data_IF_084567267114
#
_entry.id   IF_084567267114
#
_cell.length_a   1.000
_cell.length_b   1.000
_cell.length_c   1.000
_cell.angle_alpha   90.00
_cell.angle_beta   90.00
_cell.angle_gamma   90.00
#
_symmetry.space_group_name_H-M   'P 1'
#
loop_
_entity.id
_entity.type
_entity.pdbx_description
1 polymer ?
#
# COMPACT_ATOMS: atom_id res chain seq x y z
N UNK A 1 3.36 -1.25 -29.64
CA UNK A 1 3.62 -1.56 -28.69
C UNK A 1 2.96 -2.11 -27.82
N UNK A 2 3.06 -3.05 -26.75
CA UNK A 2 1.61 -3.82 -26.00
C UNK A 2 1.56 -2.38 -25.20
N UNK A 3 0.11 -2.52 -24.79
CA UNK A 3 0.18 -0.90 -24.16
C UNK A 3 -1.37 -1.76 -23.10
N UNK A 4 -1.90 -0.86 -22.20
CA UNK A 4 -2.10 -1.26 -20.61
C UNK A 4 -3.77 -0.70 -21.40
N UNK A 5 -4.52 -1.46 -21.63
CA UNK A 5 -5.79 -0.81 -21.32
C UNK A 5 -7.02 -1.05 -20.24
N UNK A 6 -6.84 0.11 -19.74
CA UNK A 6 -7.75 0.21 -18.32
C UNK A 6 -9.00 -0.36 -18.66
N UNK A 7 -10.07 -1.20 -18.07
CA UNK A 7 -10.87 -1.57 -18.46
C UNK A 7 -12.02 -0.91 -16.84
N UNK A 8 -11.53 -1.21 -15.98
CA UNK A 8 -12.40 -0.96 -14.55
C UNK A 8 -11.44 0.43 -14.58
N UNK A 9 -12.35 1.49 -15.34
CA UNK A 9 -11.38 3.14 -15.01
C UNK A 9 -12.69 3.05 -12.85
N UNK A 10 -13.76 2.78 -12.68
CA UNK A 10 -13.63 3.06 -10.90
C UNK A 10 -12.67 2.54 -10.34
N UNK A 11 -11.93 1.53 -10.38
CA UNK A 11 -11.15 1.05 -9.33
C UNK A 11 -9.53 1.47 -9.91
N UNK A 12 -9.53 2.06 -11.24
CA UNK A 12 -8.53 2.86 -11.72
C UNK A 12 -8.19 4.17 -11.21
N UNK A 13 -9.17 5.24 -10.34
CA UNK A 13 -9.76 6.00 -10.10
C UNK A 13 -9.49 5.67 -8.62
N UNK A 14 -9.81 4.69 -7.95
CA UNK A 14 -9.69 4.62 -6.19
C UNK A 14 -8.53 4.20 -6.16
N UNK A 15 -7.37 3.61 -7.04
CA UNK A 15 -6.30 2.88 -6.95
C UNK A 15 -5.08 4.22 -6.96
N UNK A 16 -5.25 5.35 -8.22
CA UNK A 16 -4.92 6.43 -8.00
C UNK A 16 -4.97 7.26 -7.05
N UNK A 17 -6.04 7.27 -6.45
CA UNK A 17 -6.51 7.71 -5.47
C UNK A 17 -5.81 7.93 -4.02
N UNK A 18 -6.25 6.50 -3.88
CA UNK A 18 -5.46 5.94 -2.49
C UNK A 18 -4.03 5.64 -2.54
N UNK A 19 -3.08 5.79 -3.82
CA UNK A 19 -1.18 6.16 -4.08
C UNK A 19 -1.35 7.17 -3.90
N UNK A 20 -2.13 7.94 -4.45
CA UNK A 20 -1.97 9.99 -3.60
C UNK A 20 -1.70 10.20 -2.80
N UNK A 21 -3.28 9.91 -1.70
CA UNK A 21 -3.35 9.97 -0.85
C UNK A 21 -2.64 9.47 0.18
N UNK A 22 -2.07 8.23 0.01
CA UNK A 22 -0.61 7.65 1.05
C UNK A 22 0.79 8.71 1.15
N UNK A 23 0.64 9.20 -0.64
CA UNK A 23 1.95 9.60 -0.98
C UNK A 23 1.64 11.57 -0.15
N UNK A 24 1.02 11.38 -0.01
CA UNK A 24 0.60 13.04 0.42
C UNK A 24 1.27 12.94 1.95
N UNK A 25 0.06 11.67 2.27
CA UNK A 25 1.02 11.18 4.12
C UNK A 25 1.98 11.48 4.04
N UNK A 26 2.82 10.41 3.27
CA UNK A 26 4.41 9.79 3.73
C UNK A 26 4.93 11.46 3.84
N UNK A 27 4.83 12.82 2.49
CA UNK A 27 5.17 13.47 2.38
C UNK A 27 5.16 14.48 3.39
N UNK A 28 3.63 14.64 3.98
CA UNK A 28 3.58 15.14 5.45
C UNK A 28 4.16 14.91 6.64
N UNK A 29 4.09 13.70 6.80
CA UNK A 29 5.45 12.76 7.78
C UNK A 29 6.97 13.08 7.86
N UNK A 30 6.96 12.81 6.60
CA UNK A 30 8.66 13.27 6.19
C UNK A 30 8.95 14.43 6.54
N UNK A 31 8.54 15.66 5.82
CA UNK A 31 8.79 16.89 6.17
C UNK A 31 8.87 17.35 7.76
N UNK A 32 7.77 16.81 8.30
CA UNK A 32 6.73 17.10 10.08
C UNK A 32 8.00 16.27 10.84
N UNK A 33 8.42 15.25 10.32
CA UNK A 33 9.04 14.23 11.60
C UNK A 33 10.86 14.50 11.14
N UNK A 34 11.27 15.21 10.03
CA UNK A 34 12.23 15.57 8.90
C UNK A 34 12.69 13.65 9.39
N UNK A 35 12.13 12.61 9.20
CA UNK A 35 12.55 11.45 8.84
C UNK A 35 12.44 11.35 7.50
N UNK A 36 13.54 10.87 7.28
CA UNK A 36 14.34 10.70 5.22
C UNK A 36 13.70 9.53 5.06
N UNK A 37 14.01 8.13 6.37
CA UNK A 37 12.80 6.66 5.64
C UNK A 37 11.99 7.25 5.30
N UNK A 38 10.81 7.93 5.34
CA UNK A 38 9.80 8.86 4.91
C UNK A 38 9.58 8.68 3.16
N UNK A 39 11.18 9.03 2.47
CA UNK A 39 11.43 9.27 0.97
C UNK A 39 11.16 7.84 0.84
N UNK A 40 11.68 6.88 0.74
CA UNK A 40 11.48 5.87 0.25
C UNK A 40 9.94 5.06 -0.50
N UNK A 41 9.00 5.29 0.42
CA UNK A 41 7.22 4.85 0.42
C UNK A 41 6.69 5.97 -0.65
N UNK A 42 7.43 7.45 -0.67
CA UNK A 42 6.98 8.51 -1.72
C UNK A 42 7.32 8.35 -3.17
N UNK A 43 8.99 7.87 -3.22
CA UNK A 43 9.48 7.14 -4.43
C UNK A 43 9.05 6.20 -5.07
N UNK A 44 8.61 5.16 -4.24
CA UNK A 44 7.81 3.80 -5.05
C UNK A 44 6.26 4.40 -5.38
N UNK A 45 5.41 4.85 -5.02
CA UNK A 45 4.24 5.36 -5.13
C UNK A 45 4.40 6.61 -6.22
N UNK A 46 5.02 7.44 -6.72
CA UNK A 46 5.43 7.72 -7.83
C UNK A 46 5.68 7.40 -8.69
N UNK A 47 6.54 6.36 -8.73
CA UNK A 47 6.98 5.24 -10.07
C UNK A 47 5.97 4.31 -10.36
N UNK A 48 4.90 3.57 -9.38
CA UNK A 48 3.50 3.31 -9.57
C UNK A 48 2.87 4.47 -10.40
N UNK A 49 2.85 5.83 -9.74
CA UNK A 49 1.52 6.81 -10.71
C UNK A 49 2.19 6.42 -12.07
N UNK A 50 3.44 6.76 -12.01
CA UNK A 50 4.22 6.98 -13.46
C UNK A 50 3.35 5.43 -14.54
N UNK A 51 4.05 4.98 -13.82
CA UNK A 51 3.51 3.23 -14.29
C UNK A 51 2.08 3.42 -15.26
N UNK A 52 1.21 3.63 -13.98
CA UNK A 52 -0.43 4.07 -14.26
C UNK A 52 -0.45 4.67 -15.40
N UNK A 53 -0.07 5.69 -15.29
CA UNK A 53 -0.14 7.03 -16.13
C UNK A 53 0.03 6.59 -17.56
N UNK A 54 1.27 6.12 -17.93
CA UNK A 54 2.20 5.40 -19.33
C UNK A 54 1.41 4.12 -19.62
N UNK A 55 0.20 3.62 -19.02
CA UNK A 55 -0.40 2.37 -19.59
C UNK A 55 0.66 1.59 -20.15
N UNK A 56 1.58 1.27 -18.89
CA UNK A 56 3.10 0.31 -19.01
C UNK A 56 2.35 -1.00 -18.40
N UNK A 57 2.76 -2.31 -19.31
CA UNK A 57 2.19 -3.82 -18.87
C UNK A 57 2.77 -3.80 -17.65
N UNK A 58 3.86 -3.35 -17.48
CA UNK A 58 4.23 -3.89 -15.97
C UNK A 58 3.37 -3.83 -14.99
N UNK A 59 2.25 -2.56 -14.94
CA UNK A 59 1.85 -1.40 -13.95
C UNK A 59 0.76 -2.50 -13.23
N UNK A 60 0.18 -3.30 -13.52
CA UNK A 60 -0.70 -4.64 -13.32
C UNK A 60 0.09 -5.78 -11.99
N UNK A 61 1.36 -5.75 -12.57
CA UNK A 61 2.01 -6.79 -11.75
C UNK A 61 2.79 -6.05 -10.57
N UNK A 62 2.64 -5.08 -10.78
CA UNK A 62 4.08 -3.64 -10.02
C UNK A 62 2.68 -3.53 -8.73
N UNK A 63 1.45 -2.83 -9.57
CA UNK A 63 0.24 -2.59 -8.32
C UNK A 63 -0.03 -4.04 -7.27
N UNK A 64 -0.20 -5.46 -8.19
CA UNK A 64 -0.21 -6.50 -7.45
C UNK A 64 0.73 -7.12 -6.08
N UNK A 65 2.29 -6.71 -6.51
CA UNK A 65 2.77 -6.75 -5.82
C UNK A 65 3.42 -5.64 -4.60
N UNK A 66 2.94 -4.02 -5.13
CA UNK A 66 2.96 -3.21 -4.17
C UNK A 66 1.74 -3.19 -2.93
N UNK A 67 0.09 -3.63 -3.44
CA UNK A 67 -0.88 -3.84 -2.51
C UNK A 67 -0.10 -4.84 -1.45
N UNK A 68 0.11 -6.22 -2.44
CA UNK A 68 0.99 -7.59 -0.93
C UNK A 68 1.82 -6.71 -0.20
N UNK A 69 2.59 -5.62 -0.60
CA UNK A 69 3.97 -5.81 0.83
C UNK A 69 3.52 -4.70 1.78
N UNK A 70 2.60 -3.84 0.68
CA UNK A 70 2.38 -2.71 2.13
C UNK A 70 0.89 -2.73 2.48
N UNK A 71 -0.11 -3.41 2.04
CA UNK A 71 -1.48 -3.74 2.84
C UNK A 71 -1.11 -4.96 4.07
N UNK A 72 -0.24 -5.60 3.42
CA UNK A 72 -0.47 -7.12 3.72
C UNK A 72 1.36 -7.39 4.63
N UNK A 73 2.24 -7.35 4.12
CA UNK A 73 3.43 -7.55 4.63
C UNK A 73 4.05 -6.82 5.68
N UNK A 74 3.61 -6.04 5.87
CA UNK A 74 4.28 -4.15 6.10
C UNK A 74 3.10 -4.58 7.56
N UNK A 75 1.89 -4.32 7.84
CA UNK A 75 0.84 -4.51 8.26
C UNK A 75 1.09 -5.45 9.17
N UNK A 76 0.74 -6.55 8.92
CA UNK A 76 1.19 -7.81 9.73
C UNK A 76 2.38 -7.95 10.97
N UNK A 77 3.45 -7.74 10.03
CA UNK A 77 4.69 -7.45 10.36
C UNK A 77 4.43 -6.62 11.59
N UNK A 78 4.09 -5.43 11.59
CA UNK A 78 3.75 -4.04 12.62
C UNK A 78 2.61 -4.76 13.96
N UNK A 79 2.12 -5.38 13.31
CA UNK A 79 1.22 -5.98 14.42
C UNK A 79 2.03 -7.24 15.22
N UNK A 80 2.64 -7.91 14.56
CA UNK A 80 3.39 -9.23 14.99
C UNK A 80 4.44 -8.61 15.90
N UNK A 81 5.15 -7.09 16.11
CA UNK A 81 5.88 -6.78 16.47
C UNK A 81 5.45 -6.15 17.74
N UNK A 82 4.21 -5.50 17.58
CA UNK A 82 3.38 -4.94 18.88
C UNK A 82 2.88 -6.57 19.52
N UNK A 83 2.24 -7.21 19.30
CA UNK A 83 2.10 -8.69 19.88
C UNK A 83 3.55 -9.28 20.99
N UNK A 84 4.85 -8.95 19.89
CA UNK A 84 5.86 -9.61 20.44
C UNK A 84 6.54 -8.58 21.85
N UNK A 85 6.02 -7.52 21.52
CA UNK A 85 6.74 -6.20 22.70
C UNK A 85 5.37 -6.17 24.14
N UNK A 86 3.89 -6.83 23.67
CA UNK A 86 2.83 -6.90 24.66
C UNK A 86 3.53 -8.35 25.37
N UNK A 87 4.12 -9.41 25.15
CA UNK A 87 4.52 -10.48 25.77
C UNK A 87 5.62 -10.67 26.43
N UNK A 88 6.38 -10.23 25.78
CA UNK A 88 7.72 -9.42 26.85
C UNK A 88 7.34 -8.66 27.74
N UNK A 89 6.82 -7.18 27.76
CA UNK A 89 5.99 -6.75 28.79
C UNK A 89 5.42 -7.68 29.93
N UNK A 90 4.73 -8.29 29.22
CA UNK A 90 3.78 -9.78 30.47
C UNK A 90 4.54 -10.40 31.14
N UNK A 91 5.74 -10.77 30.57
CA UNK A 91 6.72 -11.67 31.20
C UNK A 91 7.89 -10.72 32.40
N UNK A 92 7.55 -9.88 32.01
CA UNK A 92 8.71 -8.45 32.85
C UNK A 92 7.35 -8.42 34.16
N UNK A 93 6.53 -8.53 34.23
CA UNK A 93 5.03 -7.99 35.26
C UNK A 93 5.13 -6.87 34.69
N UNK A 94 5.22 -6.07 33.65
CA UNK A 94 4.73 -4.73 33.96
C UNK A 94 3.12 -4.40 33.40
N UNK A 95 2.72 -4.21 33.91
CA UNK A 95 0.96 -3.55 34.24
C UNK A 95 0.82 -2.89 32.72
N UNK A 96 0.01 -2.92 32.41
CA UNK A 96 -0.85 -2.42 31.66
C UNK A 96 0.00 -3.32 29.96
N UNK A 97 0.11 -4.29 29.83
CA UNK A 97 0.96 -5.21 29.06
C UNK A 97 0.26 -5.49 27.90
N UNK A 98 -0.60 -5.51 27.63
CA UNK A 98 -1.74 -6.01 26.54
C UNK A 98 -2.47 -4.92 26.11
N UNK A 99 -2.59 -3.35 27.08
CA UNK A 99 -3.21 -2.33 26.56
C UNK A 99 -2.29 -1.57 25.05
N UNK A 100 -1.22 -2.13 24.98
CA UNK A 100 -0.11 -1.45 23.43
C UNK A 100 -1.29 -2.84 22.45
N UNK A 101 -2.11 -3.79 22.65
CA UNK A 101 -2.97 -4.45 22.00
C UNK A 101 -3.82 -3.48 21.11
N UNK A 102 -4.54 -2.14 22.11
CA UNK A 102 -5.19 -1.19 21.70
C UNK A 102 -4.85 -0.42 21.46
N UNK A 103 -3.65 -0.06 20.68
CA UNK A 103 -2.93 1.25 20.60
C UNK A 103 -3.57 1.22 19.27
N UNK A 104 -3.35 2.64 18.51
CA UNK A 104 -3.69 3.29 17.36
C UNK A 104 -2.94 2.47 16.20
N UNK A 105 -1.71 2.49 16.57
CA UNK A 105 -0.93 1.49 15.73
C UNK A 105 -1.41 0.39 15.09
N UNK A 106 -2.48 -0.38 16.25
CA UNK A 106 -2.99 -1.69 15.69
C UNK A 106 -3.91 -1.10 14.87
N UNK A 107 -5.12 -0.71 15.41
CA UNK A 107 -6.25 0.09 14.83
C UNK A 107 -5.59 0.75 13.03
N UNK A 108 -4.58 1.49 12.75
CA UNK A 108 -4.32 1.61 11.70
C UNK A 108 -4.06 1.09 10.97
N UNK A 109 -3.05 -0.19 11.28
CA UNK A 109 -2.60 -1.66 10.57
C UNK A 109 -4.03 -2.58 10.07
N UNK A 110 -4.71 -2.69 11.26
CA UNK A 110 -5.83 -2.94 10.68
C UNK A 110 -6.95 -2.66 9.76
N UNK A 111 -6.95 -1.27 9.93
CA UNK A 111 -7.71 -0.46 8.50
C UNK A 111 -6.87 -0.69 7.31
N UNK A 112 -5.64 -0.46 7.35
CA UNK A 112 -4.90 -0.47 6.27
C UNK A 112 -4.85 -2.09 5.30
N UNK A 113 -5.06 -3.00 6.51
CA UNK A 113 -5.16 -4.30 5.61
C UNK A 113 -6.23 -4.56 5.07
N UNK A 114 -7.62 -3.67 5.59
CA UNK A 114 -8.67 -4.35 5.07
C UNK A 114 -9.29 -3.44 4.02
N UNK A 115 -8.24 -1.74 3.64
CA UNK A 115 -8.05 -1.30 2.67
C UNK A 115 -7.17 -2.01 1.78
N UNK A 116 -6.49 -3.07 1.59
CA UNK A 116 -5.50 -3.86 1.05
C UNK A 116 -6.57 -4.69 0.67
N UNK A 117 -7.67 -5.63 1.42
CA UNK A 117 -8.47 -6.36 0.75
C UNK A 117 -9.51 -5.97 -0.45
N UNK A 118 -9.76 -4.45 -0.08
CA UNK A 118 -11.22 -4.39 -1.10
C UNK A 118 -10.05 -4.45 -2.35
N UNK A 119 -8.77 -3.44 -1.88
CA UNK A 119 -7.95 -3.48 -3.64
C UNK A 119 -7.54 -4.59 -4.15
N UNK A 120 -6.89 -5.85 -3.17
CA UNK A 120 -6.64 -6.67 -3.78
C UNK A 120 -8.02 -7.17 -4.91
N UNK A 121 -9.38 -7.18 -4.19
CA UNK A 121 -10.31 -8.08 -4.76
C UNK A 121 -10.86 -7.40 -5.95
N UNK A 122 -10.69 -5.80 -5.92
CA UNK A 122 -11.08 -4.88 -7.23
C UNK A 122 -9.70 -4.92 -8.31
N UNK A 123 -8.78 -5.47 -8.10
CA UNK A 123 -8.02 -5.73 -8.88
C UNK A 123 -7.89 -6.94 -9.84
N UNK A 124 -8.79 -7.71 -9.78
CA UNK A 124 -9.35 -8.59 -11.13
C UNK A 124 -9.55 -8.29 -12.05
N UNK A 125 -8.88 -8.43 -13.09
CA UNK A 125 -9.15 -7.59 -14.67
C UNK A 125 -9.80 -6.17 -14.48
N UNK A 126 -8.85 -5.31 -13.78
CA UNK A 126 -8.92 -3.45 -13.95
C UNK A 126 -8.21 -3.25 -15.41
N UNK A 127 -7.45 -4.15 -15.78
CA UNK A 127 -6.68 -3.94 -17.21
C UNK A 127 -6.73 -5.37 -18.06
N UNK A 128 -6.34 -5.25 -18.99
CA UNK A 128 -6.48 -5.44 -20.34
C UNK A 128 -5.09 -5.51 -20.99
N UNK A 129 -3.69 -6.20 -21.97
CA UNK A 129 -2.94 -5.96 -22.45
C UNK A 129 -3.74 -6.25 -23.93
N UNK A 130 -3.25 -5.06 -24.46
CA UNK A 130 -3.60 -4.76 -26.28
C UNK A 130 -2.23 -4.89 -26.65
N UNK A 131 -2.43 -5.51 -27.74
CA UNK A 131 -1.24 -5.20 -28.89
C UNK A 131 -2.22 -4.21 -30.05
N UNK A 132 -0.92 -2.70 -29.90
CA UNK A 132 -1.15 -2.18 -30.68
C UNK A 132 -1.51 -2.12 -31.90
N UNK A 133 -1.95 -2.51 -32.90
CA UNK A 133 -1.85 -2.48 -34.44
C UNK A 133 -1.26 -1.63 -35.12
N UNK A 134 0.19 -1.39 -35.47
CA UNK A 134 0.36 -0.55 -36.09
C UNK A 134 -0.61 0.23 -37.21
N UNK A 135 -1.33 1.10 -37.24
CA UNK A 135 -2.08 1.62 -38.38
C UNK A 135 -0.88 2.20 -39.10
N UNK A 136 -0.68 1.84 -40.22
CA UNK A 136 -0.29 2.31 -41.22
C UNK A 136 -0.60 3.57 -41.73
#
# INVERSE_FOLDING_TARGET
MKKLSIINHAYYRILIGVLGGLMLNNIYATFTSRNLIGILPILLQSVLIYLLFTKNTFSQKAVKIWVIVVFFVAQTLGIIAIVIQAWAKNIKGEEGAFEMLASDKIIYSTILIIIGIILWILNNGFAEIKEENAIE
#
